data_IF_657010918442
#
_entry.id   IF_657010918442
#
_cell.length_a   1.000
_cell.length_b   1.000
_cell.length_c   1.000
_cell.angle_alpha   90.00
_cell.angle_beta   90.00
_cell.angle_gamma   90.00
#
_symmetry.space_group_name_H-M   'P 1'
#
loop_
_entity.id
_entity.type
_entity.pdbx_description
1 polymer ?
#
# COMPACT_ATOMS: atom_id res chain seq x y z
N UNK A 1 -80.44 2.79 21.31
CA UNK A 1 -79.29 3.69 21.96
C UNK A 1 -78.10 2.59 22.03
N UNK A 2 -77.96 1.92 21.02
CA UNK A 2 -76.54 1.03 21.32
C UNK A 2 -75.53 1.36 20.18
N UNK A 3 -74.70 1.41 20.51
CA UNK A 3 -73.26 0.59 20.32
C UNK A 3 -71.85 1.36 21.65
N UNK A 4 -71.48 0.21 22.53
CA UNK A 4 -69.98 0.80 23.24
C UNK A 4 -69.01 0.54 21.94
N UNK A 5 -68.06 1.70 22.78
CA UNK A 5 -66.56 2.07 21.62
C UNK A 5 -65.75 0.52 22.18
N UNK A 6 -64.72 0.45 20.99
CA UNK A 6 -64.27 -1.14 21.52
C UNK A 6 -62.82 -1.38 22.17
N UNK A 7 -62.62 -2.11 22.49
CA UNK A 7 -61.25 -2.20 23.61
C UNK A 7 -59.56 -2.05 23.03
N UNK A 8 -59.47 -1.68 23.95
CA UNK A 8 -58.04 -1.45 23.65
C UNK A 8 -57.35 -2.48 23.73
N UNK A 9 -55.65 -2.44 23.00
CA UNK A 9 -54.67 -4.01 23.37
C UNK A 9 -55.04 -4.92 22.50
N UNK A 10 -53.88 -5.02 21.43
CA UNK A 10 -53.68 -6.08 20.65
C UNK A 10 -53.13 -6.12 19.67
N UNK A 11 -51.82 -6.48 19.85
CA UNK A 11 -50.73 -7.00 18.56
C UNK A 11 -50.22 -5.45 17.93
N UNK A 12 -49.04 -5.06 18.29
CA UNK A 12 -48.09 -4.49 17.85
C UNK A 12 -47.19 -5.71 16.96
N UNK A 13 -47.48 -6.28 16.31
CA UNK A 13 -46.83 -7.44 15.28
C UNK A 13 -46.28 -7.09 13.80
N UNK A 14 -45.68 -5.93 14.08
CA UNK A 14 -44.75 -5.33 12.69
C UNK A 14 -44.06 -6.55 12.57
N UNK A 15 -43.82 -7.78 11.57
CA UNK A 15 -42.87 -8.49 11.35
C UNK A 15 -42.69 -8.51 9.72
N UNK A 16 -42.88 -7.31 9.36
CA UNK A 16 -42.18 -6.86 7.63
C UNK A 16 -41.48 -5.53 7.75
N UNK A 17 -41.25 -4.76 8.74
CA UNK A 17 -40.60 -3.52 8.80
C UNK A 17 -39.21 -3.75 8.74
N UNK A 18 -39.25 -4.40 9.73
CA UNK A 18 -37.33 -4.59 10.51
C UNK A 18 -36.59 -4.66 9.13
N UNK A 19 -36.78 -6.10 8.42
CA UNK A 19 -35.65 -6.27 7.50
C UNK A 19 -35.11 -5.32 6.24
N UNK A 20 -36.48 -4.20 6.04
CA UNK A 20 -36.38 -2.98 5.17
C UNK A 20 -36.11 -2.39 5.80
N UNK A 21 -36.15 -1.82 6.76
CA UNK A 21 -35.57 -0.81 7.44
C UNK A 21 -33.92 -0.81 7.72
N UNK A 22 -33.53 -1.71 7.79
CA UNK A 22 -31.88 -2.21 8.10
C UNK A 22 -31.09 -1.74 6.59
N UNK A 23 -32.06 -2.36 6.02
CA UNK A 23 -31.24 -2.82 4.39
C UNK A 23 -31.45 -0.91 4.18
N UNK A 24 -32.57 -0.48 4.33
CA UNK A 24 -32.85 1.46 3.78
C UNK A 24 -31.62 1.72 4.73
N UNK A 25 -31.68 1.87 5.84
CA UNK A 25 -30.32 2.49 7.32
C UNK A 25 -29.03 2.12 6.30
N UNK A 26 -28.78 1.06 6.16
CA UNK A 26 -27.49 0.24 5.15
C UNK A 26 -27.11 1.41 3.96
N UNK A 27 -28.24 1.39 2.97
CA UNK A 27 -28.51 2.15 1.88
C UNK A 27 -27.91 3.40 2.30
N UNK A 28 -29.01 4.01 3.21
CA UNK A 28 -28.42 5.55 3.12
C UNK A 28 -27.09 5.75 3.77
N UNK A 29 -26.48 4.96 4.62
CA UNK A 29 -25.38 4.98 4.57
C UNK A 29 -24.41 4.97 3.56
N UNK A 30 -24.50 4.31 3.11
CA UNK A 30 -23.94 3.89 1.78
C UNK A 30 -23.79 5.22 0.86
N UNK A 31 -25.04 5.78 0.95
CA UNK A 31 -25.44 6.80 -0.39
C UNK A 31 -24.47 8.13 0.25
N UNK A 32 -24.58 8.02 1.84
CA UNK A 32 -23.83 9.21 2.26
C UNK A 32 -22.56 8.91 2.18
N UNK A 33 -22.09 8.02 2.62
CA UNK A 33 -20.58 7.70 2.74
C UNK A 33 -19.57 7.31 1.11
N UNK A 34 -20.63 7.56 0.16
CA UNK A 34 -20.34 7.38 -1.52
C UNK A 34 -19.70 9.12 -1.81
N UNK A 35 -20.72 9.97 -1.36
CA UNK A 35 -20.66 11.52 -1.53
C UNK A 35 -19.41 12.43 -0.46
N UNK A 36 -19.09 11.67 0.77
CA UNK A 36 -18.24 12.03 1.56
C UNK A 36 -17.40 11.27 0.68
N UNK A 37 -16.94 9.95 0.14
CA UNK A 37 -15.47 9.56 -0.79
C UNK A 37 -15.55 10.13 -1.43
N UNK A 38 -16.34 11.00 -2.43
CA UNK A 38 -16.28 11.75 -3.82
C UNK A 38 -15.70 12.56 -3.53
N UNK A 39 -15.58 13.79 -2.18
CA UNK A 39 -15.33 14.90 -1.86
C UNK A 39 -13.76 14.61 -1.46
N UNK A 40 -13.53 13.63 -0.70
CA UNK A 40 -12.28 13.13 -0.18
C UNK A 40 -10.85 12.84 -1.37
N UNK A 41 -11.54 11.73 -2.43
CA UNK A 41 -10.67 11.99 -3.41
C UNK A 41 -10.40 12.83 -4.31
N UNK A 42 -11.39 13.70 -4.84
CA UNK A 42 -11.23 14.73 -5.08
C UNK A 42 -9.93 15.74 -4.79
N UNK A 43 -9.83 15.67 -3.26
CA UNK A 43 -8.85 16.26 -2.59
C UNK A 43 -7.38 16.10 -2.59
N UNK A 44 -7.28 14.74 -2.83
CA UNK A 44 -6.35 13.93 -2.59
C UNK A 44 -5.93 13.60 -4.33
N UNK A 45 -6.79 13.60 -5.19
CA UNK A 45 -6.41 13.72 -6.86
C UNK A 45 -6.08 14.86 -6.81
N UNK A 46 -6.82 16.45 -6.49
CA UNK A 46 -5.94 17.45 -6.42
C UNK A 46 -4.62 17.69 -6.25
N UNK A 47 -4.21 16.99 -4.95
CA UNK A 47 -3.05 17.06 -4.50
C UNK A 47 -1.78 16.00 -5.12
N UNK A 48 -2.71 15.03 -5.88
CA UNK A 48 -1.60 13.99 -6.92
C UNK A 48 -1.46 14.83 -8.11
N UNK A 49 -2.25 16.08 -8.77
CA UNK A 49 -2.22 16.45 -9.91
C UNK A 49 -1.59 17.54 -10.21
N UNK A 50 -1.35 18.38 -8.76
CA UNK A 50 -0.41 19.21 -8.76
C UNK A 50 0.96 19.11 -8.72
N UNK A 51 1.26 18.21 -8.20
CA UNK A 51 3.11 17.33 -8.17
C UNK A 51 3.76 17.11 -9.71
N UNK A 52 2.83 17.10 -10.86
CA UNK A 52 2.97 16.55 -12.10
C UNK A 52 3.59 17.42 -12.58
N UNK A 53 3.86 18.75 -12.62
CA UNK A 53 5.33 19.05 -13.48
C UNK A 53 6.09 18.95 -12.94
N UNK A 54 6.44 18.77 -11.18
CA UNK A 54 7.70 18.88 -10.37
C UNK A 54 8.05 17.29 -10.90
N UNK A 55 6.79 16.86 -10.46
CA UNK A 55 7.40 15.48 -10.68
C UNK A 55 7.97 14.56 -11.63
N UNK A 56 7.84 15.29 -13.13
CA UNK A 56 8.58 14.53 -14.27
C UNK A 56 9.83 14.69 -14.01
N UNK A 57 10.35 16.17 -13.03
CA UNK A 57 11.99 16.52 -12.83
C UNK A 57 12.71 15.53 -12.02
N UNK A 58 12.00 15.06 -10.80
CA UNK A 58 12.05 14.13 -9.97
C UNK A 58 12.14 12.98 -10.34
N UNK A 59 11.36 12.22 -11.60
CA UNK A 59 11.61 10.97 -12.04
C UNK A 59 12.55 10.75 -12.73
N UNK A 60 12.78 11.96 -13.50
CA UNK A 60 14.39 11.97 -14.59
C UNK A 60 15.36 11.66 -13.30
N UNK A 61 15.42 12.61 -12.95
CA UNK A 61 16.87 12.72 -11.93
C UNK A 61 16.62 11.08 -11.22
N UNK A 62 15.82 10.62 -10.52
CA UNK A 62 15.68 9.22 -9.83
C UNK A 62 15.97 8.25 -11.38
N UNK A 63 15.33 8.46 -12.50
CA UNK A 63 15.74 7.24 -13.62
C UNK A 63 17.29 7.76 -13.56
N UNK A 64 17.59 8.52 -13.83
CA UNK A 64 19.45 8.95 -13.99
C UNK A 64 20.09 8.50 -13.08
N UNK A 65 19.73 8.55 -11.27
CA UNK A 65 20.63 8.63 -10.70
C UNK A 65 20.20 6.62 -10.47
N UNK A 66 19.36 6.02 -10.79
CA UNK A 66 19.20 4.66 -10.96
C UNK A 66 20.02 3.91 -12.01
N UNK A 67 20.18 4.85 -13.15
CA UNK A 67 21.09 4.53 -14.15
C UNK A 67 22.29 4.49 -13.48
N UNK A 68 23.23 5.85 -13.29
CA UNK A 68 23.87 5.75 -12.26
C UNK A 68 24.58 4.89 -11.68
N UNK A 69 23.75 4.37 -10.73
CA UNK A 69 24.00 3.55 -9.59
C UNK A 69 24.24 2.19 -10.29
N UNK A 70 23.54 1.59 -11.58
CA UNK A 70 23.73 0.54 -11.93
C UNK A 70 25.50 0.48 -12.66
N UNK A 71 25.78 1.80 -13.52
CA UNK A 71 26.94 1.56 -13.84
C UNK A 71 27.95 1.71 -12.69
N UNK A 72 27.46 2.30 -11.45
CA UNK A 72 28.74 2.56 -10.63
C UNK A 72 28.94 0.50 -9.87
N UNK A 73 27.75 -0.04 -9.85
CA UNK A 73 27.69 -1.23 -9.35
C UNK A 73 28.79 -2.02 -10.56
N UNK A 74 28.44 -1.99 -11.92
CA UNK A 74 29.32 -2.52 -12.73
C UNK A 74 30.50 -2.15 -13.18
N UNK A 75 30.97 -1.00 -12.55
CA UNK A 75 32.14 -0.45 -12.65
C UNK A 75 32.98 -1.05 -11.20
N UNK A 76 32.47 -1.11 -9.85
CA UNK A 76 32.73 -2.11 -9.02
C UNK A 76 32.83 -3.26 -9.47
N UNK A 77 31.82 -4.15 -10.01
CA UNK A 77 32.18 -5.48 -10.02
C UNK A 77 33.51 -5.73 -10.96
N UNK A 78 33.57 -4.70 -12.41
CA UNK A 78 34.82 -5.03 -12.54
C UNK A 78 35.89 -4.87 -12.24
N UNK A 79 36.24 -3.64 -11.23
CA UNK A 79 36.98 -3.31 -10.67
C UNK A 79 37.68 -4.28 -9.89
N UNK A 80 36.81 -5.04 -8.76
CA UNK A 80 37.25 -5.94 -8.04
C UNK A 80 37.66 -7.33 -8.52
N UNK A 81 36.84 -7.75 -9.67
CA UNK A 81 37.87 -8.42 -10.75
C UNK A 81 39.41 -8.20 -11.08
N UNK A 82 39.65 -6.92 -11.23
CA UNK A 82 41.16 -6.48 -11.88
C UNK A 82 41.76 -6.43 -10.57
N UNK A 83 41.42 -6.07 -9.54
CA UNK A 83 41.89 -5.70 -8.34
C UNK A 83 42.30 -7.36 -7.76
N UNK A 84 41.34 -8.44 -8.20
CA UNK A 84 41.48 -9.61 -7.09
C UNK A 84 42.29 -10.33 -7.44
N UNK A 85 42.35 -10.31 -9.38
CA UNK A 85 42.89 -11.24 -10.24
C UNK A 85 44.32 -11.56 -10.09
N UNK A 86 45.03 -10.64 -9.48
CA UNK A 86 46.76 -10.55 -9.34
C UNK A 86 46.86 -11.60 -7.92
N UNK A 87 45.55 -11.83 -7.06
CA UNK A 87 46.06 -12.55 -6.02
C UNK A 87 45.31 -13.62 -5.84
N UNK A 88 44.00 -13.84 -6.92
CA UNK A 88 43.02 -15.26 -6.69
C UNK A 88 43.44 -15.31 -8.18
N UNK A 89 43.19 -16.70 -8.72
CA UNK A 89 42.91 -16.93 -9.97
C UNK A 89 41.50 -16.73 -10.13
N UNK A 90 41.45 -16.43 -11.54
CA UNK A 90 40.08 -15.60 -12.34
C UNK A 90 38.83 -16.28 -11.59
N UNK A 91 38.58 -18.29 -11.57
CA UNK A 91 37.61 -18.49 -10.86
C UNK A 91 37.35 -17.93 -9.39
N UNK A 92 38.31 -17.90 -8.73
CA UNK A 92 38.47 -17.66 -7.29
C UNK A 92 37.74 -15.99 -7.36
N UNK A 93 38.26 -15.48 -7.60
CA UNK A 93 38.00 -14.05 -8.37
C UNK A 93 36.43 -13.62 -8.24
N UNK A 94 36.04 -14.48 -8.91
CA UNK A 94 34.84 -14.31 -9.82
C UNK A 94 33.95 -15.22 -8.32
N UNK A 95 34.24 -16.30 -7.91
CA UNK A 95 33.54 -16.82 -6.84
C UNK A 95 33.06 -15.95 -5.56
N UNK A 96 33.94 -15.25 -4.82
CA UNK A 96 34.16 -14.32 -3.96
C UNK A 96 33.67 -13.25 -4.62
N UNK A 97 33.42 -12.62 -5.45
CA UNK A 97 33.00 -11.46 -5.53
C UNK A 97 31.49 -11.59 -5.85
N UNK A 98 31.09 -12.77 -6.37
CA UNK A 98 29.82 -12.93 -6.52
C UNK A 98 29.06 -13.68 -5.28
N UNK A 99 29.95 -14.42 -4.39
CA UNK A 99 28.99 -14.96 -3.35
C UNK A 99 29.31 -13.37 -2.58
N UNK A 100 29.93 -12.28 -2.28
CA UNK A 100 29.92 -11.32 -1.68
C UNK A 100 28.87 -10.54 -2.35
N UNK A 101 28.94 -10.16 -3.32
CA UNK A 101 27.23 -8.96 -3.93
C UNK A 101 26.05 -10.08 -3.55
N UNK A 102 26.17 -11.09 -3.83
CA UNK A 102 24.73 -11.82 -3.46
C UNK A 102 24.06 -12.01 -2.16
N UNK A 103 25.06 -12.11 -1.51
CA UNK A 103 25.26 -12.28 -0.20
C UNK A 103 24.06 -10.84 0.00
N UNK A 104 24.95 -9.45 -0.30
CA UNK A 104 24.74 -8.30 0.26
C UNK A 104 23.46 -7.91 -0.47
N UNK A 105 22.75 -8.75 -2.23
CA UNK A 105 21.85 -7.69 -2.57
C UNK A 105 20.63 -8.77 -1.59
N UNK A 106 21.07 -10.35 -1.59
CA UNK A 106 20.24 -10.80 -0.74
C UNK A 106 19.42 -10.29 1.20
N UNK A 107 20.42 -9.70 1.35
CA UNK A 107 20.30 -9.08 2.69
C UNK A 107 19.92 -7.51 2.40
N UNK A 108 19.90 -7.01 1.42
CA UNK A 108 19.32 -5.67 1.04
C UNK A 108 17.92 -6.17 0.40
N UNK A 109 17.69 -6.86 -0.25
CA UNK A 109 16.16 -7.89 -0.66
C UNK A 109 15.21 -8.07 0.69
N UNK A 110 15.99 -8.61 1.38
CA UNK A 110 15.59 -8.88 3.00
C UNK A 110 15.19 -8.02 3.68
N UNK A 111 16.04 -7.06 4.12
CA UNK A 111 15.81 -5.39 4.43
C UNK A 111 14.28 -4.93 4.19
N UNK A 112 14.05 -4.58 2.88
CA UNK A 112 13.25 -4.37 2.22
C UNK A 112 11.99 -4.89 1.95
N UNK A 113 12.07 -6.00 1.88
CA UNK A 113 10.84 -6.83 2.14
C UNK A 113 10.32 -6.68 3.50
N UNK A 114 11.20 -6.47 4.79
CA UNK A 114 11.03 -6.82 6.21
C UNK A 114 10.07 -5.75 6.13
N UNK A 115 10.60 -3.85 5.28
CA UNK A 115 10.42 -3.19 5.91
C UNK A 115 9.18 -2.48 5.11
N UNK A 116 8.70 -3.18 3.76
CA UNK A 116 7.70 -3.81 2.96
C UNK A 116 6.28 -3.99 4.13
N UNK A 117 6.77 -5.18 4.80
CA UNK A 117 5.89 -5.67 5.19
C UNK A 117 5.56 -5.00 6.62
N UNK A 118 6.08 -4.60 7.97
CA UNK A 118 5.99 -3.53 8.65
C UNK A 118 4.63 -2.82 8.02
N UNK A 119 5.69 -1.75 6.87
CA UNK A 119 4.66 -0.70 6.42
C UNK A 119 3.39 -0.96 5.96
N UNK A 120 3.36 -2.34 5.51
CA UNK A 120 1.68 -2.73 5.25
C UNK A 120 0.99 -3.17 6.96
N UNK A 121 1.39 -3.69 7.72
CA UNK A 121 1.16 -3.75 8.68
C UNK A 121 0.76 -2.80 9.95
N UNK A 122 1.40 -1.69 9.69
CA UNK A 122 1.05 -0.33 10.20
C UNK A 122 -0.27 0.01 9.41
N UNK A 123 -0.53 -0.11 8.06
CA UNK A 123 -1.37 0.57 7.45
C UNK A 123 -2.47 -0.12 7.44
N UNK A 124 -2.62 -1.51 7.69
CA UNK A 124 -3.83 -2.68 7.97
C UNK A 124 -4.22 -3.06 9.46
N UNK A 125 -3.30 -2.76 10.23
CA UNK A 125 -3.82 -3.11 11.58
C UNK A 125 -4.01 -1.78 12.76
N UNK A 126 -4.36 -0.67 11.89
CA UNK A 126 -5.19 0.42 13.01
C UNK A 126 -6.20 -0.11 13.02
N UNK A 127 -7.19 -0.83 13.84
CA UNK A 127 -8.48 -0.60 14.17
C UNK A 127 -8.36 -1.90 15.38
N UNK A 128 -7.27 -2.34 16.06
CA UNK A 128 -7.69 -3.03 17.35
C UNK A 128 -6.85 -2.45 18.15
N UNK A 129 -7.21 -1.97 19.36
CA UNK A 129 -6.91 -1.97 20.66
C UNK A 129 -7.37 -0.14 20.92
N UNK A 130 -8.73 -0.53 21.84
CA UNK A 130 -8.67 0.96 22.49
C UNK A 130 -8.03 0.74 23.95
#
# INVERSE_FOLDING_TARGET
MSSPLPPESGADVSTGEDDVSLTDTLRALIDDGQTLFEAEMAYARARASYGWGRAKGIVALLLLALAFAFFTLVALVVGLLLALTPLLTPWGALAVVGLGLGGLAALCFATAVRRFRKARAALLGKDTDS
#
